data_IF_104125637474
#
_entry.id   IF_104125637474
#
_cell.length_a   1.000
_cell.length_b   1.000
_cell.length_c   1.000
_cell.angle_alpha   90.00
_cell.angle_beta   90.00
_cell.angle_gamma   90.00
#
_symmetry.space_group_name_H-M   'P 1'
#
loop_
_entity.id
_entity.type
_entity.pdbx_description
1 polymer ?
#
# COMPACT_ATOMS: atom_id res chain seq x y z
N UNK A 1 25.96 9.21 -25.76
CA UNK A 1 25.02 8.61 -26.85
C UNK A 1 23.90 8.56 -25.48
N UNK A 2 22.75 9.13 -26.04
CA UNK A 2 21.69 9.25 -25.05
C UNK A 2 20.86 7.66 -25.08
N UNK A 3 21.10 7.12 -23.91
CA UNK A 3 20.09 5.61 -23.48
C UNK A 3 18.71 6.00 -24.29
N UNK A 4 18.62 5.00 -24.79
CA UNK A 4 17.20 4.88 -25.53
C UNK A 4 16.91 4.49 -23.71
N UNK A 5 15.29 5.61 -23.84
CA UNK A 5 14.46 5.16 -22.66
C UNK A 5 13.61 3.59 -23.14
N UNK A 6 13.85 2.66 -22.61
CA UNK A 6 13.51 1.23 -22.99
C UNK A 6 11.76 1.54 -22.60
N UNK A 7 10.73 1.29 -23.08
CA UNK A 7 9.33 1.21 -23.09
C UNK A 7 9.25 0.24 -21.86
N UNK A 8 9.09 0.59 -20.66
CA UNK A 8 8.87 -0.16 -19.67
C UNK A 8 7.20 -0.32 -19.78
N UNK A 9 7.67 -1.97 -19.39
CA UNK A 9 5.81 -2.88 -19.79
C UNK A 9 5.66 -2.36 -18.22
N UNK A 10 5.98 -2.03 -17.26
CA UNK A 10 5.12 -1.81 -16.10
C UNK A 10 4.61 -0.08 -16.07
N UNK A 11 3.62 0.45 -15.66
CA UNK A 11 3.68 1.99 -15.29
C UNK A 11 3.85 2.90 -13.74
N UNK A 12 4.94 2.26 -13.65
CA UNK A 12 4.90 2.89 -11.54
C UNK A 12 4.53 4.28 -11.59
N UNK A 13 3.93 5.25 -13.03
CA UNK A 13 3.80 6.29 -12.07
C UNK A 13 2.63 6.59 -11.72
N UNK A 14 1.69 5.06 -11.19
CA UNK A 14 -0.03 5.02 -10.93
C UNK A 14 0.49 4.13 -9.76
N UNK A 15 -0.37 3.50 -9.15
CA UNK A 15 -0.63 1.81 -8.53
C UNK A 15 -1.70 0.86 -9.40
N UNK A 16 -1.58 -0.07 -9.16
CA UNK A 16 -2.43 -1.05 -9.80
C UNK A 16 -3.34 -1.83 -9.16
N UNK A 17 -4.20 -2.32 -9.58
CA UNK A 17 -5.28 -3.17 -9.07
C UNK A 17 -4.42 -4.08 -8.64
N UNK A 18 -5.22 -5.11 -7.94
CA UNK A 18 -5.04 -6.91 -8.15
C UNK A 18 -4.81 -7.04 -9.38
N UNK A 19 -5.91 -7.00 -10.22
CA UNK A 19 -6.52 -7.50 -11.82
C UNK A 19 -4.91 -7.03 -11.83
N UNK A 20 -4.79 -5.59 -12.34
CA UNK A 20 -4.19 -5.51 -13.22
C UNK A 20 -2.05 -5.88 -12.58
N UNK A 21 -2.12 -5.95 -11.70
CA UNK A 21 -0.76 -6.50 -10.93
C UNK A 21 -0.73 -7.39 -11.41
N UNK A 22 -1.91 -8.32 -11.23
CA UNK A 22 -1.95 -9.85 -12.02
C UNK A 22 -1.13 -10.10 -13.13
N UNK A 23 -2.16 -9.59 -14.17
CA UNK A 23 -1.95 -9.32 -15.33
C UNK A 23 -0.38 -9.29 -15.80
N UNK A 24 0.36 -8.23 -15.53
CA UNK A 24 1.62 -7.31 -15.30
C UNK A 24 2.26 -8.75 -15.12
N UNK A 25 2.19 -9.68 -13.57
CA UNK A 25 3.11 -10.14 -13.53
C UNK A 25 3.26 -11.55 -14.49
N UNK A 26 1.75 -12.04 -14.77
CA UNK A 26 2.02 -13.24 -16.18
C UNK A 26 2.69 -12.68 -17.43
N UNK A 27 2.10 -11.46 -18.17
CA UNK A 27 2.69 -11.20 -18.89
C UNK A 27 4.53 -11.01 -19.11
N UNK A 28 5.50 -10.58 -17.83
CA UNK A 28 6.85 -10.37 -17.56
C UNK A 28 7.04 -12.19 -17.59
N UNK A 29 6.38 -13.13 -16.83
CA UNK A 29 6.43 -14.51 -16.96
C UNK A 29 6.44 -15.07 -18.28
N UNK A 30 5.80 -14.56 -19.30
CA UNK A 30 5.27 -14.93 -20.62
C UNK A 30 6.08 -14.35 -21.57
N UNK A 31 6.62 -13.13 -21.40
CA UNK A 31 8.00 -12.38 -21.69
C UNK A 31 9.62 -13.28 -21.76
N UNK A 32 9.46 -13.35 -20.45
CA UNK A 32 10.90 -13.94 -19.90
C UNK A 32 10.42 -15.46 -19.21
N UNK A 33 10.37 -16.33 -20.02
CA UNK A 33 9.94 -17.94 -19.41
C UNK A 33 11.43 -18.45 -19.32
N UNK A 34 12.52 -18.45 -19.83
CA UNK A 34 13.64 -18.84 -19.07
C UNK A 34 14.42 -18.01 -17.58
N UNK A 35 13.95 -16.80 -17.27
CA UNK A 35 14.15 -16.22 -16.31
C UNK A 35 13.24 -16.34 -15.41
N UNK A 36 11.66 -16.36 -15.35
CA UNK A 36 11.51 -16.05 -14.43
C UNK A 36 9.80 -17.60 -14.28
N UNK A 37 9.38 -17.88 -13.09
CA UNK A 37 8.14 -18.17 -13.04
C UNK A 37 7.08 -17.49 -12.09
N UNK A 38 5.99 -17.64 -11.75
CA UNK A 38 5.19 -17.56 -11.20
C UNK A 38 3.56 -18.18 -10.10
N UNK A 39 3.65 -17.92 -9.20
CA UNK A 39 3.01 -19.46 -7.97
C UNK A 39 2.12 -18.62 -7.23
N UNK A 40 0.71 -18.88 -7.06
CA UNK A 40 0.37 -18.40 -5.73
C UNK A 40 1.04 -19.05 -4.38
N UNK A 41 1.56 -18.39 -3.28
CA UNK A 41 2.00 -19.02 -2.29
C UNK A 41 0.84 -19.05 -1.39
N UNK A 42 -0.09 -19.47 -1.00
CA UNK A 42 -1.25 -19.22 -0.53
C UNK A 42 -2.98 -18.23 -1.14
N UNK A 43 -4.02 -17.58 -0.41
CA UNK A 43 -4.62 -17.28 -0.54
C UNK A 43 -5.05 -16.04 0.66
N UNK A 44 -5.39 -15.14 0.18
CA UNK A 44 -5.89 -14.17 1.22
C UNK A 44 -7.10 -14.35 1.85
N UNK A 45 -7.56 -13.45 3.04
CA UNK A 45 -9.08 -13.90 3.38
C UNK A 45 -10.12 -13.61 2.76
N UNK A 46 -10.21 -12.49 1.73
CA UNK A 46 -11.09 -12.69 0.21
C UNK A 46 -10.97 -13.83 -0.58
N UNK A 47 -10.16 -14.56 -0.82
CA UNK A 47 -9.46 -15.81 -1.74
C UNK A 47 -8.83 -15.03 -2.48
N UNK A 48 -8.20 -13.88 -2.74
CA UNK A 48 -6.60 -13.43 -3.65
C UNK A 48 -5.95 -14.08 -4.12
N UNK A 49 -5.06 -14.56 -4.48
CA UNK A 49 -4.01 -15.41 -4.76
C UNK A 49 -2.64 -14.31 -4.22
N UNK A 50 -1.69 -14.43 -3.18
CA UNK A 50 -0.89 -14.21 -3.07
C UNK A 50 0.55 -14.86 -4.23
N UNK A 51 1.06 -13.50 -5.03
CA UNK A 51 1.58 -13.75 -6.21
C UNK A 51 3.20 -13.64 -5.66
N UNK A 52 4.08 -14.60 -6.21
CA UNK A 52 5.35 -15.15 -5.68
C UNK A 52 5.64 -15.09 -7.39
N UNK A 53 6.99 -14.57 -7.53
CA UNK A 53 7.87 -14.42 -8.92
C UNK A 53 8.85 -15.06 -8.30
N UNK A 54 9.58 -16.53 -8.46
CA UNK A 54 10.81 -16.78 -8.92
C UNK A 54 11.41 -16.54 -9.67
N UNK A 55 12.71 -15.79 -9.69
CA UNK A 55 13.57 -14.83 -10.96
C UNK A 55 14.96 -15.51 -10.90
N UNK A 56 15.18 -16.31 -11.76
CA UNK A 56 16.56 -16.53 -12.28
C UNK A 56 17.15 -17.04 -13.27
N UNK A 57 18.30 -17.19 -13.64
CA UNK A 57 18.60 -18.06 -15.36
C UNK A 57 18.17 -19.68 -14.98
N UNK A 58 17.08 -19.92 -15.36
CA UNK A 58 17.24 -21.71 -15.27
C UNK A 58 18.08 -22.31 -15.76
N UNK A 59 19.20 -21.69 -16.61
CA UNK A 59 19.44 -22.86 -17.61
C UNK A 59 21.20 -22.66 -17.13
N UNK A 60 21.42 -22.01 -16.14
CA UNK A 60 23.08 -22.12 -15.14
C UNK A 60 22.17 -22.96 -13.23
N UNK A 61 20.64 -23.80 -13.05
CA UNK A 61 20.89 -24.06 -12.68
C UNK A 61 19.71 -23.83 -12.02
N UNK A 62 19.32 -24.98 -11.21
CA UNK A 62 17.77 -24.83 -10.67
C UNK A 62 17.21 -23.70 -9.68
N UNK A 63 16.22 -22.52 -9.22
CA UNK A 63 15.85 -22.12 -8.27
C UNK A 63 16.31 -22.19 -7.12
N UNK A 64 16.38 -23.58 -6.51
CA UNK A 64 16.56 -23.93 -4.82
C UNK A 64 18.15 -24.21 -4.86
N UNK A 65 18.52 -24.35 -5.93
CA UNK A 65 20.54 -24.94 -5.98
C UNK A 65 20.89 -23.70 -5.87
N UNK A 66 20.33 -22.77 -5.67
CA UNK A 66 21.10 -21.10 -5.60
C UNK A 66 21.17 -20.64 -4.11
N UNK A 67 21.94 -19.24 -3.93
CA UNK A 67 21.50 -18.64 -2.94
C UNK A 67 20.74 -17.52 -3.51
N UNK A 68 19.60 -17.82 -2.03
CA UNK A 68 18.33 -16.56 -2.46
C UNK A 68 18.49 -15.47 -1.92
N UNK A 69 17.62 -14.59 -2.47
CA UNK A 69 16.92 -13.44 -1.52
C UNK A 69 15.75 -13.43 -2.12
N UNK A 70 14.87 -13.33 -0.47
CA UNK A 70 13.29 -12.98 -0.72
C UNK A 70 12.87 -11.33 -0.72
N UNK A 71 12.03 -10.61 -1.55
CA UNK A 71 11.54 -9.81 -1.32
C UNK A 71 10.40 -9.48 -1.38
N UNK A 72 9.82 -9.48 -0.14
CA UNK A 72 8.39 -9.15 0.00
C UNK A 72 7.68 -7.06 0.37
N UNK A 73 6.74 -7.19 -0.36
CA UNK A 73 6.21 -5.48 -0.32
C UNK A 73 4.63 -6.13 0.14
N UNK A 74 4.05 -5.03 0.48
CA UNK A 74 2.69 -4.23 1.04
C UNK A 74 2.08 -4.92 1.90
N UNK A 75 2.56 -5.49 2.92
CA UNK A 75 2.58 -6.43 4.10
C UNK A 75 1.44 -5.40 5.08
N UNK A 76 1.86 -3.97 4.94
CA UNK A 76 0.49 -3.32 5.14
C UNK A 76 0.32 -2.72 4.02
N UNK A 77 -1.18 -2.76 3.91
CA UNK A 77 -2.38 -2.37 3.03
C UNK A 77 -1.62 -0.87 2.51
N UNK A 78 -1.82 0.28 3.01
CA UNK A 78 -1.85 1.57 2.58
C UNK A 78 -0.30 1.74 2.37
N UNK A 79 0.42 1.12 2.12
CA UNK A 79 2.06 1.31 1.65
C UNK A 79 2.22 1.00 0.52
N UNK A 80 1.47 1.13 -0.40
CA UNK A 80 1.06 0.76 -1.99
C UNK A 80 2.71 1.33 -2.93
N UNK A 81 3.33 1.94 -2.60
CA UNK A 81 4.42 2.13 -3.04
C UNK A 81 5.31 1.31 -2.97
N UNK A 82 5.65 -0.01 -1.69
CA UNK A 82 5.85 -0.68 -2.14
C UNK A 82 5.98 -1.92 -2.58
N UNK A 83 4.56 -2.17 -3.33
CA UNK A 83 4.38 -2.68 -4.56
C UNK A 83 4.89 -2.06 -5.17
N UNK A 84 4.82 -1.29 -5.91
CA UNK A 84 5.63 -0.50 -7.35
C UNK A 84 7.08 -0.70 -7.10
N UNK A 85 7.76 -0.37 -5.99
CA UNK A 85 9.12 -0.69 -5.86
C UNK A 85 9.73 -2.58 -6.26
N UNK A 86 8.60 -2.84 -6.08
CA UNK A 86 8.81 -4.68 -6.22
C UNK A 86 8.64 -4.90 -7.21
N UNK A 87 7.74 -4.12 -8.21
CA UNK A 87 7.21 -4.34 -9.50
C UNK A 87 8.30 -3.61 -10.24
N UNK A 88 8.49 -2.64 -10.13
CA UNK A 88 10.26 -1.99 -10.41
C UNK A 88 11.40 -3.10 -10.64
N UNK A 89 11.36 -4.01 -9.46
CA UNK A 89 12.60 -4.18 -9.57
C UNK A 89 12.57 -5.63 -10.19
N UNK A 90 11.55 -6.46 -10.16
CA UNK A 90 11.35 -7.46 -11.35
C UNK A 90 11.56 -7.51 -12.52
N UNK A 91 11.05 -6.15 -12.85
CA UNK A 91 11.29 -5.85 -14.53
C UNK A 91 12.50 -5.34 -14.70
N UNK A 92 13.44 -4.66 -13.62
CA UNK A 92 14.48 -4.33 -13.85
C UNK A 92 15.50 -5.63 -14.05
N UNK A 93 15.34 -6.72 -12.95
CA UNK A 93 15.72 -7.99 -13.27
C UNK A 93 15.92 -8.17 -14.48
N UNK A 94 14.53 -8.55 -14.86
CA UNK A 94 14.07 -9.24 -16.27
C UNK A 94 14.51 -8.72 -17.63
N UNK A 95 14.62 -7.21 -17.65
CA UNK A 95 15.30 -6.33 -19.06
C UNK A 95 16.76 -6.42 -18.82
N UNK A 96 17.32 -6.57 -17.38
CA UNK A 96 18.69 -6.11 -17.24
C UNK A 96 19.49 -7.20 -17.55
N UNK A 97 18.90 -8.91 -17.51
CA UNK A 97 19.42 -9.99 -18.05
C UNK A 97 20.04 -10.06 -19.65
N UNK A 98 21.47 -9.65 -19.86
CA UNK A 98 21.79 -10.00 -20.69
C UNK A 98 22.41 -8.85 -21.26
N UNK A 99 21.89 -7.64 -20.95
CA UNK A 99 22.17 -6.16 -21.08
C UNK A 99 23.15 -5.64 -20.30
N UNK A 100 22.55 -5.62 -18.94
CA UNK A 100 23.51 -5.57 -17.83
C UNK A 100 24.39 -6.78 -16.71
N UNK A 101 25.77 -6.51 -17.04
CA UNK A 101 26.80 -7.59 -16.54
C UNK A 101 26.45 -8.00 -15.72
N UNK A 102 26.25 -6.93 -13.76
CA UNK A 102 25.92 -6.91 -13.02
C UNK A 102 24.53 -8.25 -12.70
N UNK A 103 23.21 -7.33 -13.43
CA UNK A 103 22.50 -8.45 -13.17
C UNK A 103 22.04 -9.75 -13.69
N UNK A 104 22.92 -9.87 -15.13
CA UNK A 104 23.38 -11.22 -16.00
C UNK A 104 24.25 -12.06 -14.43
N UNK A 105 25.13 -11.56 -13.64
CA UNK A 105 25.86 -12.83 -13.13
C UNK A 105 24.69 -12.33 -11.78
N UNK A 106 24.01 -11.42 -11.42
CA UNK A 106 23.03 -11.99 -10.55
C UNK A 106 22.07 -12.96 -10.46
N UNK A 107 21.57 -13.24 -11.73
CA UNK A 107 20.91 -14.28 -12.29
C UNK A 107 21.10 -14.89 -12.35
N UNK A 108 22.37 -15.34 -12.82
CA UNK A 108 23.03 -16.78 -13.36
C UNK A 108 23.33 -17.70 -11.99
N UNK A 109 23.81 -16.58 -11.05
CA UNK A 109 24.44 -17.44 -9.67
C UNK A 109 23.10 -17.21 -7.95
N UNK A 110 22.06 -16.45 -8.69
CA UNK A 110 21.23 -15.88 -7.44
C UNK A 110 19.81 -15.96 -7.65
N UNK A 111 19.07 -16.84 -6.77
CA UNK A 111 17.54 -16.43 -7.43
C UNK A 111 17.05 -15.43 -6.29
N UNK A 112 16.10 -14.31 -7.16
CA UNK A 112 15.14 -13.73 -6.68
C UNK A 112 14.03 -14.61 -5.90
N UNK A 113 13.05 -14.00 -5.04
CA UNK A 113 11.59 -14.55 -4.84
C UNK A 113 11.04 -13.20 -4.25
N UNK A 114 10.11 -12.95 -5.17
CA UNK A 114 9.72 -11.54 -5.05
C UNK A 114 8.50 -11.68 -4.83
N UNK A 115 7.46 -11.25 -3.67
CA UNK A 115 6.12 -11.20 -3.56
C UNK A 115 5.74 -9.50 -3.69
N UNK A 116 4.99 -8.80 -4.18
CA UNK A 116 5.07 -7.38 -4.80
C UNK A 116 3.69 -7.16 -4.17
N UNK A 117 2.94 -8.42 -3.42
CA UNK A 117 1.68 -7.60 -2.42
C UNK A 117 1.21 -8.95 -1.55
N UNK A 118 1.39 -8.84 -0.57
CA UNK A 118 1.51 -9.64 0.86
C UNK A 118 0.29 -9.76 0.78
N UNK A 119 -0.53 -8.72 1.41
CA UNK A 119 -1.95 -8.10 1.91
C UNK A 119 -2.68 -7.77 0.37
N UNK A 120 -3.42 -8.61 -0.40
CA UNK A 120 -3.93 -8.24 -1.48
C UNK A 120 -5.27 -7.37 -0.97
N UNK A 121 -6.34 -8.14 -0.04
CA UNK A 121 -7.22 -7.81 -0.07
C UNK A 121 -7.64 -6.30 0.70
N UNK A 122 -6.39 -6.08 1.90
CA UNK A 122 -6.50 -4.70 2.30
C UNK A 122 -5.89 -3.65 1.27
N UNK A 123 -5.00 -4.11 0.78
CA UNK A 123 -4.46 -2.79 -0.51
C UNK A 123 -5.32 -2.71 -1.88
N UNK A 124 -6.36 -3.84 -1.71
CA UNK A 124 -7.49 -3.51 -3.18
C UNK A 124 -8.25 -2.74 -2.20
N UNK A 125 -8.82 -3.00 -0.91
CA UNK A 125 -9.56 -1.88 -0.50
C UNK A 125 -9.41 -0.42 -0.41
N UNK A 126 -7.58 -0.52 0.01
CA UNK A 126 -6.87 0.79 0.18
C UNK A 126 -7.22 1.87 -1.24
N UNK A 127 -7.14 0.92 -2.29
CA UNK A 127 -6.85 1.56 -3.59
C UNK A 127 -8.51 1.83 -4.29
N UNK A 128 -9.58 1.43 -4.22
CA UNK A 128 -10.82 1.37 -4.75
C UNK A 128 -11.51 1.88 -3.91
N UNK A 129 -11.38 2.53 -2.34
CA UNK A 129 -12.62 2.93 -1.30
C UNK A 129 -11.35 4.34 -1.01
N UNK A 130 -12.64 4.87 -0.20
CA UNK A 130 -11.97 6.31 0.76
C UNK A 130 -11.32 5.63 1.88
N UNK A 131 -11.65 4.31 2.49
CA UNK A 131 -11.15 3.84 3.90
C UNK A 131 -9.86 3.47 3.44
N UNK A 132 -9.05 3.68 5.03
CA UNK A 132 -7.44 3.82 5.13
C UNK A 132 -7.62 2.54 5.57
N UNK A 133 -6.97 1.56 6.02
CA UNK A 133 -6.58 0.27 6.63
C UNK A 133 -4.93 -0.17 7.03
N UNK A 134 -4.30 -0.42 7.55
CA UNK A 134 -3.01 -0.88 7.69
C UNK A 134 -3.01 -2.03 7.76
N UNK A 135 -3.71 -3.09 7.95
CA UNK A 135 -3.30 -4.70 8.24
C UNK A 135 -4.07 -5.12 7.01
N UNK A 136 -5.24 -6.18 7.65
CA UNK A 136 -6.00 -7.11 6.75
C UNK A 136 -7.52 -6.48 6.72
N UNK A 137 -8.15 -6.79 5.70
CA UNK A 137 -9.64 -6.71 5.98
C UNK A 137 -10.91 -7.46 7.01
N UNK A 138 -10.25 -8.18 8.08
CA UNK A 138 -10.44 -8.76 8.85
C UNK A 138 -10.81 -8.13 9.70
N UNK A 139 -12.21 -8.27 10.33
CA UNK A 139 -12.83 -7.06 11.39
C UNK A 139 -12.27 -7.60 12.68
N UNK A 140 -12.46 -6.98 13.68
CA UNK A 140 -12.58 -6.94 14.95
C UNK A 140 -13.57 -8.08 15.67
N UNK A 141 -13.08 -8.91 16.20
CA UNK A 141 -13.75 -10.24 16.74
C UNK A 141 -15.07 -9.14 17.84
N UNK A 142 -16.20 -9.06 17.65
CA UNK A 142 -17.23 -8.65 18.86
C UNK A 142 -18.57 -7.85 18.16
N UNK A 143 -18.66 -7.36 16.73
CA UNK A 143 -19.97 -7.45 15.68
C UNK A 143 -20.30 -6.06 16.12
N UNK A 144 -20.63 -5.44 17.23
CA UNK A 144 -21.05 -3.96 17.68
C UNK A 144 -19.84 -3.19 17.51
N UNK A 145 -20.17 -1.86 16.88
CA UNK A 145 -19.36 -0.63 16.68
C UNK A 145 -19.41 0.11 18.16
N UNK A 146 -17.44 0.35 18.47
CA UNK A 146 -17.57 1.16 19.25
C UNK A 146 -18.24 2.30 19.88
N UNK A 147 -18.40 2.61 20.86
CA UNK A 147 -18.84 4.02 21.43
C UNK A 147 -17.86 5.31 20.57
N UNK A 148 -17.91 6.34 20.18
CA UNK A 148 -17.33 7.30 19.43
C UNK A 148 -17.29 7.15 18.00
N UNK A 149 -16.52 7.87 17.26
CA UNK A 149 -16.70 8.38 16.23
C UNK A 149 -15.63 7.62 15.18
N UNK A 150 -16.70 6.74 14.41
CA UNK A 150 -16.10 5.88 13.27
C UNK A 150 -16.11 6.78 11.97
N UNK A 151 -14.97 6.50 11.12
CA UNK A 151 -15.10 7.30 9.93
C UNK A 151 -15.69 6.47 8.68
N UNK A 152 -16.53 7.20 8.42
CA UNK A 152 -17.39 6.95 7.10
C UNK A 152 -17.79 7.89 6.25
N UNK A 153 -18.04 7.18 5.16
CA UNK A 153 -18.44 8.57 4.21
C UNK A 153 -19.48 8.66 4.10
N UNK A 154 -20.06 9.63 4.25
CA UNK A 154 -21.71 10.05 5.02
C UNK A 154 -22.68 10.61 3.35
N UNK A 155 -21.50 11.49 2.66
CA UNK A 155 -22.37 11.86 1.78
C UNK A 155 -22.23 10.78 0.41
N UNK A 156 -21.73 9.90 0.47
CA UNK A 156 -21.04 8.65 -0.45
C UNK A 156 -20.04 9.48 -2.00
N UNK A 157 -19.69 10.76 -1.40
CA UNK A 157 -18.85 11.43 -2.64
C UNK A 157 -17.47 10.82 -3.36
N UNK A 158 -16.79 9.48 -1.99
CA UNK A 158 -15.92 8.86 -2.80
C UNK A 158 -14.91 9.32 -1.58
N UNK A 159 -15.03 9.99 -0.71
CA UNK A 159 -13.95 11.07 0.24
C UNK A 159 -14.34 11.05 1.63
N UNK A 160 -13.75 10.41 2.67
CA UNK A 160 -13.77 10.51 4.30
C UNK A 160 -12.69 11.78 4.82
N UNK A 161 -13.52 13.19 4.84
CA UNK A 161 -12.78 14.31 4.96
C UNK A 161 -12.60 14.66 6.44
N UNK A 162 -12.30 15.66 6.76
CA UNK A 162 -11.47 16.02 7.98
C UNK A 162 -12.50 17.56 7.92
N UNK A 163 -13.25 17.67 9.59
CA UNK A 163 -13.79 18.37 9.73
C UNK A 163 -13.26 19.45 10.84
N UNK A 164 -13.03 20.88 10.68
CA UNK A 164 -12.46 21.57 12.17
C UNK A 164 -13.46 22.14 12.58
N UNK A 165 -13.54 21.96 14.11
CA UNK A 165 -14.40 22.81 15.20
C UNK A 165 -13.72 23.32 15.84
N UNK A 166 -14.07 24.54 15.69
CA UNK A 166 -13.64 26.17 16.89
C UNK A 166 -13.41 25.39 17.99
N UNK A 167 -12.45 25.34 19.05
CA UNK A 167 -12.47 25.15 20.13
C UNK A 167 -11.70 26.31 21.12
N UNK A 168 -11.62 26.61 21.99
CA UNK A 168 -10.25 27.46 22.76
C UNK A 168 -9.60 26.68 23.21
N UNK A 169 -9.64 25.19 23.54
CA UNK A 169 -9.12 24.21 24.13
C UNK A 169 -8.18 23.34 23.20
N UNK A 170 -8.48 23.60 21.55
CA UNK A 170 -8.09 23.11 20.41
C UNK A 170 -6.57 23.13 20.56
N UNK A 171 -6.47 21.42 20.12
CA UNK A 171 -5.07 21.21 19.60
C UNK A 171 -4.34 21.62 18.36
N UNK A 172 -4.94 22.02 17.24
CA UNK A 172 -4.73 22.72 16.25
C UNK A 172 -4.91 24.28 15.75
N UNK A 173 -3.91 24.77 15.12
CA UNK A 173 -4.43 26.31 14.70
C UNK A 173 -4.48 26.01 12.62
N UNK A 174 -4.78 27.05 12.44
CA UNK A 174 -4.76 27.44 10.75
C UNK A 174 -2.78 27.45 10.59
N UNK A 175 -2.43 27.11 9.45
CA UNK A 175 -1.05 27.16 8.98
C UNK A 175 -0.97 28.68 8.36
N UNK A 176 -0.04 29.41 8.79
CA UNK A 176 0.07 31.07 8.21
C UNK A 176 0.73 30.45 6.65
N UNK A 177 1.29 29.60 6.36
CA UNK A 177 1.54 29.39 5.20
C UNK A 177 0.37 29.30 4.15
N UNK A 178 -0.89 28.12 4.63
CA UNK A 178 -1.36 28.25 3.91
C UNK A 178 -3.28 27.97 4.87
N UNK A 179 -4.60 28.60 4.78
CA UNK A 179 -4.90 28.79 5.01
C UNK A 179 -6.08 27.18 5.28
N UNK A 180 -5.54 26.40 4.40
CA UNK A 180 -6.33 24.67 4.38
C UNK A 180 -5.47 23.89 4.49
N UNK A 181 -4.46 24.17 5.37
CA UNK A 181 -3.58 23.42 6.43
C UNK A 181 -4.02 23.72 7.85
N UNK A 182 -3.84 22.82 8.75
CA UNK A 182 -3.76 22.84 10.01
C UNK A 182 -2.68 22.23 10.76
N UNK A 183 -1.83 22.94 11.62
CA UNK A 183 -0.75 22.87 12.22
C UNK A 183 -0.67 22.75 13.76
N UNK A 184 0.08 21.50 14.41
CA UNK A 184 -0.13 21.85 15.66
C UNK A 184 0.08 22.80 16.45
N UNK A 185 -0.78 23.13 17.29
CA UNK A 185 -0.64 24.38 18.40
C UNK A 185 0.81 23.83 19.12
N UNK A 186 1.23 25.13 19.35
CA UNK A 186 2.42 25.40 20.26
C UNK A 186 2.04 25.31 21.55
N UNK A 187 2.77 24.75 22.49
CA UNK A 187 2.50 24.54 24.09
C UNK A 187 2.40 26.24 24.90
N UNK A 188 3.40 27.23 24.30
CA UNK A 188 3.01 28.63 24.69
C UNK A 188 2.10 29.41 23.61
N UNK A 189 1.32 28.75 23.22
CA UNK A 189 0.11 29.77 21.99
C UNK A 189 -1.22 29.47 23.34
N UNK A 190 -1.24 30.29 24.54
CA UNK A 190 -2.71 30.41 24.95
C UNK A 190 -3.77 31.19 24.44
N UNK A 191 -3.53 32.14 23.42
CA UNK A 191 -4.75 33.10 22.80
C UNK A 191 -4.73 32.60 21.62
N UNK A 192 -5.49 32.57 21.01
CA UNK A 192 -5.69 32.24 19.06
C UNK A 192 -7.38 32.00 19.24
N UNK A 193 -7.15 31.39 17.68
CA UNK A 193 -8.15 30.81 17.02
C UNK A 193 -7.94 29.07 16.92
N UNK A 194 -8.30 28.58 17.71
CA UNK A 194 -7.93 26.93 18.14
C UNK A 194 -8.67 25.84 17.31
N UNK A 195 -8.49 24.81 16.87
CA UNK A 195 -9.70 23.93 16.51
C UNK A 195 -9.00 22.44 16.50
N UNK A 196 -10.60 21.53 17.17
CA UNK A 196 -10.30 20.27 17.06
C UNK A 196 -10.38 19.70 15.61
N UNK A 197 -9.61 18.87 15.08
CA UNK A 197 -9.81 18.07 13.87
C UNK A 197 -10.45 16.92 14.21
N UNK A 198 -11.54 16.44 13.18
CA UNK A 198 -12.09 14.94 13.33
C UNK A 198 -13.15 14.50 11.92
N UNK A 199 -12.44 13.16 12.24
CA UNK A 199 -12.82 12.46 10.26
C UNK A 199 -14.42 12.93 10.45
N UNK A 200 -14.87 12.86 8.75
CA UNK A 200 -16.30 12.46 8.69
C UNK A 200 -16.47 10.83 9.00
N UNK A 201 -17.70 10.97 9.69
CA UNK A 201 -18.41 9.49 10.06
C UNK A 201 -19.43 9.45 11.14
N UNK A 202 -19.72 8.69 11.46
CA UNK A 202 -21.12 8.45 12.54
C UNK A 202 -20.64 8.21 13.99
N UNK A 203 -21.32 9.06 14.75
CA UNK A 203 -21.06 9.25 16.37
C UNK A 203 -21.98 8.53 17.16
N UNK A 204 -21.38 7.31 17.50
CA UNK A 204 -22.42 6.33 18.17
C UNK A 204 -22.43 6.74 19.96
N UNK A 205 -23.44 6.51 20.75
CA UNK A 205 -23.26 6.88 22.05
C UNK A 205 -22.60 7.68 22.69
N UNK A 206 -22.42 9.16 21.91
CA UNK A 206 -22.09 10.66 22.86
C UNK A 206 -22.89 10.66 23.17
N UNK A 207 -22.84 11.11 24.65
CA UNK A 207 -23.88 11.81 25.97
C UNK A 207 -23.22 13.13 25.94
N UNK A 208 -22.47 13.49 26.40
CA UNK A 208 -21.44 14.85 26.88
C UNK A 208 -19.83 14.45 26.42
N UNK A 209 -19.08 15.16 26.37
CA UNK A 209 -17.32 15.61 26.47
C UNK A 209 -16.93 15.81 25.04
N UNK A 210 -15.45 15.34 25.24
CA UNK A 210 -14.67 15.45 24.02
C UNK A 210 -15.00 14.04 23.47
N UNK A 211 -15.14 14.52 21.81
CA UNK A 211 -15.54 13.38 21.01
C UNK A 211 -14.39 12.31 21.04
N UNK A 212 -14.33 10.86 21.04
CA UNK A 212 -13.45 9.81 21.02
C UNK A 212 -13.78 8.89 19.83
N UNK A 213 -12.65 8.57 19.26
CA UNK A 213 -12.59 7.91 17.84
C UNK A 213 -13.54 6.30 18.88
N UNK A 214 -13.84 5.54 17.81
CA UNK A 214 -13.89 3.99 17.88
C UNK A 214 -12.93 3.56 17.75
N UNK A 215 -12.84 2.37 17.75
CA UNK A 215 -12.12 1.48 17.45
C UNK A 215 -12.02 1.11 15.91
N UNK A 216 -11.19 1.32 15.02
CA UNK A 216 -11.09 0.72 13.68
C UNK A 216 -11.68 -0.44 13.35
N UNK A 217 -12.47 -0.44 12.14
CA UNK A 217 -13.32 -1.36 12.00
C UNK A 217 -12.47 -2.94 11.84
N UNK A 218 -11.03 -2.40 10.93
CA UNK A 218 -10.36 -3.69 10.85
C UNK A 218 -9.14 -3.69 11.40
N UNK A 219 -8.77 -5.21 11.67
CA UNK A 219 -7.59 -5.51 12.80
C UNK A 219 -6.31 -6.26 11.87
#
# INVERSE_FOLDING_TARGET
>A
MAARKEERQIDVSRFHTFDEMTGLLKGLVETYPTLATIESIGQSHEGRDIWLLTITNQQTGAAGDKPAMYIDANIHAGEVTGCNVALYTIEMLLAGYGNDADITELLDTRTFYIAPRVQPDGAELYLTTPYTLRSSVREWPGGDPDDGLTAEDIDGNGLILQMRVRDPKGEWRVSDHDARLMVKRRPDELTGEFYRLYTEGVLNNHVRGPVTLARPKWG
#
